data_IF_783493423491
#
_entry.id   IF_783493423491
#
_cell.length_a   1.000
_cell.length_b   1.000
_cell.length_c   1.000
_cell.angle_alpha   90.00
_cell.angle_beta   90.00
_cell.angle_gamma   90.00
#
_symmetry.space_group_name_H-M   'P 1'
#
loop_
_entity.id
_entity.type
_entity.pdbx_description
1 polymer ?
#
# COMPACT_ATOMS: atom_id res chain seq x y z
N UNK A 1 36.07 9.27 27.90
CA UNK A 1 35.12 8.33 27.87
C UNK A 1 33.53 8.81 28.13
N UNK A 2 32.65 8.34 27.07
CA UNK A 2 31.03 8.68 27.27
C UNK A 2 30.55 7.52 28.52
N UNK A 3 29.77 7.93 29.36
CA UNK A 3 29.03 7.00 29.91
C UNK A 3 28.10 5.98 29.17
N UNK A 4 27.47 5.34 29.85
CA UNK A 4 26.13 4.61 29.47
C UNK A 4 25.55 4.62 28.58
N UNK A 5 24.75 5.95 29.36
CA UNK A 5 23.26 6.48 29.22
C UNK A 5 23.33 7.49 28.00
N UNK A 6 24.87 8.17 27.92
CA UNK A 6 25.15 9.00 26.80
C UNK A 6 25.51 8.22 25.45
N UNK A 7 26.04 6.68 26.08
CA UNK A 7 26.05 6.25 24.29
C UNK A 7 24.64 5.38 23.92
N UNK A 8 23.80 4.93 24.47
CA UNK A 8 22.30 4.72 24.57
C UNK A 8 21.45 5.76 23.60
N UNK A 9 21.81 7.52 24.28
CA UNK A 9 21.21 8.16 23.68
C UNK A 9 21.47 8.72 22.12
N UNK A 10 23.17 8.29 22.23
CA UNK A 10 23.69 8.55 20.90
C UNK A 10 23.42 7.51 19.85
N UNK A 11 22.96 6.42 20.26
CA UNK A 11 23.04 5.21 19.10
C UNK A 11 21.50 5.08 19.19
N UNK A 12 20.68 4.86 20.35
CA UNK A 12 19.26 4.88 20.27
C UNK A 12 18.24 6.20 19.83
N UNK A 13 19.00 7.19 19.61
CA UNK A 13 17.95 8.48 18.66
C UNK A 13 18.00 8.39 17.56
N UNK A 14 19.44 7.93 16.60
CA UNK A 14 19.12 7.76 15.11
C UNK A 14 17.86 6.38 15.01
N UNK A 15 18.56 5.26 15.44
CA UNK A 15 17.13 4.37 15.41
C UNK A 15 16.12 4.52 15.44
N UNK A 16 15.97 5.16 16.69
CA UNK A 16 14.46 5.61 17.05
C UNK A 16 13.85 6.74 15.46
N UNK A 17 14.87 7.77 15.29
CA UNK A 17 14.55 8.60 14.18
C UNK A 17 14.16 7.88 12.94
N UNK A 18 14.89 6.45 12.54
CA UNK A 18 14.65 5.62 10.96
C UNK A 18 13.18 5.22 11.49
N UNK A 19 12.88 4.76 12.51
CA UNK A 19 12.08 4.13 12.55
C UNK A 19 10.76 4.34 12.46
N UNK A 20 10.80 5.82 13.53
CA UNK A 20 9.35 6.74 13.06
C UNK A 20 9.53 7.36 11.42
N UNK A 21 10.62 7.39 11.02
CA UNK A 21 10.33 7.82 9.70
C UNK A 21 9.41 6.41 9.01
N UNK A 22 10.34 5.44 9.03
CA UNK A 22 9.59 4.74 8.27
C UNK A 22 8.22 4.09 8.24
N UNK A 23 7.45 4.04 9.67
CA UNK A 23 5.98 4.35 9.96
C UNK A 23 5.67 5.30 9.50
N UNK A 24 6.30 7.12 9.39
CA UNK A 24 5.29 7.84 8.69
C UNK A 24 5.39 7.75 7.39
N UNK A 25 6.47 7.03 6.57
CA UNK A 25 5.88 6.63 5.26
C UNK A 25 5.24 5.13 4.97
N UNK A 26 5.13 4.49 5.83
CA UNK A 26 3.84 3.41 6.17
C UNK A 26 2.35 3.90 6.09
N UNK A 27 2.34 4.93 7.10
CA UNK A 27 1.20 5.64 7.04
C UNK A 27 1.04 6.21 5.42
N UNK A 28 1.50 7.32 5.21
CA UNK A 28 1.42 8.01 4.08
C UNK A 28 0.72 7.09 3.30
N UNK A 29 1.18 5.64 2.13
CA UNK A 29 1.37 4.91 1.39
C UNK A 29 -0.16 3.99 2.34
N UNK A 30 -0.45 3.46 2.99
CA UNK A 30 -1.70 3.38 3.80
C UNK A 30 -2.95 4.30 3.80
N UNK A 31 -2.68 5.45 3.71
CA UNK A 31 -3.39 6.56 3.36
C UNK A 31 -4.41 6.62 1.93
N UNK A 32 -2.62 6.65 1.26
CA UNK A 32 -3.14 5.99 -0.24
C UNK A 32 -4.03 5.03 -0.75
N UNK A 33 -3.81 3.91 0.35
CA UNK A 33 -4.76 2.55 0.24
C UNK A 33 -6.35 3.02 0.39
N UNK A 34 -6.54 3.70 1.72
CA UNK A 34 -7.55 3.96 2.03
C UNK A 34 -8.13 4.65 1.23
N UNK A 35 -7.75 6.03 0.52
CA UNK A 35 -8.09 6.48 -0.90
C UNK A 35 -8.89 5.83 -2.38
N UNK A 36 -7.50 4.96 -2.29
CA UNK A 36 -8.02 4.02 -2.91
C UNK A 36 -8.98 3.43 -2.83
N UNK A 37 -9.84 2.94 -1.88
CA UNK A 37 -10.80 1.79 -1.73
C UNK A 37 -11.77 2.78 -1.22
N UNK A 38 -12.14 3.68 -1.60
CA UNK A 38 -13.00 5.10 -1.40
C UNK A 38 -14.25 3.84 -2.00
N UNK A 39 -15.48 4.24 -1.15
CA UNK A 39 -16.54 3.40 -1.58
C UNK A 39 -16.81 2.29 -1.18
N UNK A 40 -15.81 1.06 -0.92
CA UNK A 40 -15.67 0.23 -0.25
C UNK A 40 -15.99 -0.28 1.20
N UNK A 41 -16.40 -1.25 1.41
CA UNK A 41 -16.83 -1.84 2.94
C UNK A 41 -15.43 -0.97 3.83
N UNK A 42 -15.42 -1.11 5.14
CA UNK A 42 -14.31 -0.40 5.97
C UNK A 42 -13.44 -1.84 6.55
N UNK A 43 -14.68 -3.21 5.95
CA UNK A 43 -13.91 -4.22 6.38
C UNK A 43 -12.77 -5.37 5.15
N UNK A 44 -12.68 -4.62 4.42
CA UNK A 44 -11.65 -4.55 3.53
C UNK A 44 -10.83 -3.82 3.13
N UNK A 45 -10.96 -2.08 4.04
CA UNK A 45 -9.69 -1.78 3.80
C UNK A 45 -8.73 -2.75 5.18
N UNK A 46 -9.42 -3.00 5.99
CA UNK A 46 -9.04 -3.61 7.26
C UNK A 46 -8.13 -5.07 6.80
N UNK A 47 -8.48 -5.49 6.15
CA UNK A 47 -8.20 -7.11 5.71
C UNK A 47 -6.63 -6.32 4.46
N UNK A 48 -7.18 -5.21 3.55
CA UNK A 48 -5.78 -5.23 2.47
C UNK A 48 -4.84 -4.98 3.28
N UNK A 49 -5.33 -3.41 4.19
CA UNK A 49 -3.92 -3.02 5.27
C UNK A 49 -3.06 -4.20 6.03
N UNK A 50 -3.21 -5.18 6.28
CA UNK A 50 -3.11 -6.41 7.18
C UNK A 50 -1.91 -7.34 5.96
N UNK A 51 -2.96 -7.43 4.86
CA UNK A 51 -2.52 -8.35 3.47
C UNK A 51 -1.15 -7.74 3.61
N UNK A 52 -1.04 -6.02 3.21
CA UNK A 52 0.61 -5.57 2.92
C UNK A 52 1.04 -5.62 4.02
N UNK A 53 1.04 -5.59 5.05
CA UNK A 53 1.92 -5.26 6.23
C UNK A 53 2.72 -3.81 6.40
N UNK A 54 4.08 -4.28 6.17
CA UNK A 54 5.04 -3.96 6.40
C UNK A 54 6.09 -3.43 4.68
N UNK A 55 5.30 -4.53 3.56
CA UNK A 55 5.29 -4.45 2.18
C UNK A 55 5.08 -3.23 1.84
N UNK A 56 6.26 -2.10 1.80
CA UNK A 56 5.71 -0.72 1.59
C UNK A 56 6.69 -0.69 -0.22
N UNK A 57 7.08 -1.95 -0.74
CA UNK A 57 7.04 -1.52 -2.57
C UNK A 57 6.00 -2.29 -2.89
N UNK A 58 5.41 -3.28 -2.80
CA UNK A 58 4.16 -3.95 -3.08
C UNK A 58 3.22 -2.79 -3.18
N UNK A 59 3.03 -2.17 -2.13
CA UNK A 59 1.89 -1.14 -1.63
C UNK A 59 2.57 0.22 -2.90
N UNK A 60 3.44 0.38 -2.70
CA UNK A 60 3.84 1.45 -3.87
C UNK A 60 3.46 1.36 -5.24
N UNK A 61 3.71 -0.03 -5.53
CA UNK A 61 2.98 -0.44 -6.86
C UNK A 61 2.22 -0.58 -7.16
N UNK A 62 1.28 -0.93 -6.34
CA UNK A 62 -0.08 -1.61 -6.42
C UNK A 62 -0.97 0.11 -6.52
N UNK A 63 -0.45 0.79 -5.68
CA UNK A 63 -1.07 2.50 -6.22
C UNK A 63 -0.51 3.26 -7.49
N UNK A 64 0.62 2.38 -8.03
CA UNK A 64 1.37 3.24 -8.87
C UNK A 64 1.95 4.38 -8.92
N UNK A 65 2.72 4.72 -7.79
CA UNK A 65 3.56 5.92 -6.97
C UNK A 65 5.00 5.46 -7.49
N UNK A 66 5.04 6.79 -8.81
CA UNK A 66 6.16 6.62 -9.74
C UNK A 66 7.78 6.53 -8.29
N UNK A 67 8.29 6.21 -9.02
CA UNK A 67 9.92 5.99 -8.51
C UNK A 67 10.57 7.59 -8.13
N UNK A 68 10.24 8.37 -8.65
CA UNK A 68 10.87 9.96 -8.33
C UNK A 68 10.13 10.29 -7.15
N UNK A 69 8.77 9.85 -6.96
CA UNK A 69 8.31 10.05 -5.63
C UNK A 69 8.69 8.99 -4.39
N UNK A 70 8.54 7.68 -4.62
CA UNK A 70 8.73 6.95 -3.80
C UNK A 70 9.82 5.94 -4.27
N UNK A 71 11.30 6.36 -4.34
CA UNK A 71 12.23 5.34 -4.93
C UNK A 71 12.14 3.87 -4.03
N UNK A 72 12.13 2.33 -4.70
CA UNK A 72 11.53 1.40 -4.21
C UNK A 72 13.17 0.69 -3.78
N UNK A 73 14.74 1.42 -3.58
CA UNK A 73 15.78 1.08 -2.79
C UNK A 73 15.43 1.56 -1.69
N UNK A 74 14.65 2.57 -1.22
CA UNK A 74 14.12 3.54 -0.19
C UNK A 74 13.53 2.90 0.69
N UNK A 75 12.03 2.34 -0.16
CA UNK A 75 10.99 1.83 0.31
C UNK A 75 11.95 -0.04 1.15
N UNK A 76 12.49 -0.43 0.31
CA UNK A 76 12.96 -1.70 0.75
C UNK A 76 13.63 -1.69 1.98
N UNK A 77 14.82 -0.06 2.11
CA UNK A 77 15.69 -0.38 3.30
C UNK A 77 14.56 0.07 4.51
N UNK A 78 13.54 1.24 4.21
CA UNK A 78 12.66 1.10 5.73
C UNK A 78 12.04 0.23 5.81
N UNK A 79 11.71 -0.78 4.85
CA UNK A 79 10.69 -2.24 5.04
C UNK A 79 11.72 -2.88 6.38
N UNK A 80 13.02 -3.16 5.59
CA UNK A 80 13.88 -3.97 6.69
C UNK A 80 14.36 -3.27 7.86
N UNK A 81 14.31 -1.90 8.06
CA UNK A 81 14.32 -0.92 9.47
C UNK A 81 13.73 -1.26 10.03
N UNK A 82 12.38 -1.12 9.65
CA UNK A 82 11.24 -1.42 10.94
C UNK A 82 10.75 -2.94 10.70
N UNK A 83 11.09 -3.53 9.95
CA UNK A 83 10.96 -5.12 10.62
C UNK A 83 11.61 -5.94 11.63
N UNK A 84 13.12 -5.45 11.01
CA UNK A 84 14.47 -6.42 11.85
C UNK A 84 15.43 -4.97 12.45
N UNK A 85 15.81 -4.31 11.19
CA UNK A 85 17.20 -3.54 11.47
C UNK A 85 17.00 -2.12 12.58
N UNK A 86 15.84 -2.11 12.59
CA UNK A 86 15.95 -0.96 14.30
C UNK A 86 15.06 -1.62 15.51
N UNK A 87 14.55 -2.89 15.35
CA UNK A 87 13.90 -3.47 16.46
C UNK A 87 14.94 -4.49 17.29
N UNK A 88 15.39 -5.25 16.74
CA UNK A 88 15.75 -6.57 16.97
C UNK A 88 17.25 -5.94 17.43
N UNK A 89 18.43 -6.77 18.60
CA UNK A 89 19.63 -6.80 18.30
C UNK A 89 20.09 -7.17 16.78
N UNK A 90 21.49 -6.77 16.93
CA UNK A 90 21.93 -7.05 15.63
C UNK A 90 22.28 -8.54 15.16
N UNK A 91 21.87 -9.22 14.48
CA UNK A 91 22.25 -10.80 14.12
C UNK A 91 23.77 -10.95 13.11
N UNK A 92 24.68 -11.73 13.89
CA UNK A 92 25.90 -11.87 12.39
C UNK A 92 25.55 -12.58 11.50
N UNK A 93 26.05 -12.18 10.68
CA UNK A 93 25.70 -13.16 9.30
C UNK A 93 27.03 -14.40 9.47
N UNK A 94 26.80 -15.47 9.03
CA UNK A 94 27.62 -16.28 8.92
C UNK A 94 29.27 -16.32 8.75
N UNK A 95 29.76 -16.52 9.36
CA UNK A 95 31.08 -15.91 9.61
C UNK A 95 31.59 -14.11 10.25
N UNK A 96 30.52 -13.36 10.25
CA UNK A 96 30.85 -12.29 11.00
C UNK A 96 30.76 -12.47 12.59
N UNK A 97 31.23 -11.48 12.96
CA UNK A 97 31.72 -11.49 14.73
C UNK A 97 30.19 -10.55 15.09
N UNK A 98 29.82 -10.25 16.39
CA UNK A 98 28.97 -9.49 16.90
C UNK A 98 29.23 -8.45 16.74
N UNK A 99 30.17 -8.01 17.14
CA UNK A 99 31.01 -6.57 16.82
C UNK A 99 30.95 -5.56 15.23
N UNK A 100 31.80 -7.09 14.38
CA UNK A 100 30.78 -6.10 13.07
C UNK A 100 29.17 -6.34 12.57
N UNK A 101 28.72 -7.12 13.40
CA UNK A 101 27.55 -6.78 12.67
C UNK A 101 26.50 -5.62 13.34
N UNK A 102 27.36 -5.22 14.79
CA UNK A 102 26.46 -3.74 15.44
C UNK A 102 27.09 -2.37 14.69
N UNK A 103 28.23 -2.99 14.19
CA UNK A 103 29.22 -1.91 13.34
C UNK A 103 28.62 -1.23 12.13
N UNK A 104 27.90 -2.65 11.47
CA UNK A 104 27.34 -2.67 10.17
C UNK A 104 25.79 -1.68 9.49
N UNK A 105 25.41 -2.57 11.05
CA UNK A 105 24.20 -1.76 11.21
C UNK A 105 24.17 -0.28 11.61
N UNK A 106 25.05 -0.28 12.41
CA UNK A 106 25.39 1.08 13.04
C UNK A 106 25.57 2.41 11.78
N UNK A 107 26.32 1.75 11.07
CA UNK A 107 27.02 2.67 9.84
C UNK A 107 25.81 2.92 8.45
N UNK A 108 25.29 1.88 8.63
CA UNK A 108 24.05 2.03 8.04
C UNK A 108 22.49 2.93 8.19
N UNK A 109 22.26 2.75 9.07
CA UNK A 109 21.23 3.26 10.01
C UNK A 109 21.68 5.42 10.64
N UNK A 110 23.17 5.03 10.67
CA UNK A 110 23.83 6.99 10.65
C UNK A 110 24.20 7.11 9.38
N UNK A 111 23.83 6.66 8.06
CA UNK A 111 24.09 7.43 7.06
C UNK A 111 22.89 8.43 6.79
N UNK A 112 23.89 9.69 6.59
CA UNK A 112 23.24 11.27 6.80
C UNK A 112 22.39 11.22 5.55
N UNK A 113 23.25 10.63 4.40
CA UNK A 113 22.56 10.77 2.70
C UNK A 113 21.18 10.15 3.13
N UNK A 114 21.71 8.69 3.43
CA UNK A 114 20.28 8.05 3.40
C UNK A 114 19.15 8.68 4.20
N UNK A 115 19.11 9.39 5.62
CA UNK A 115 17.98 9.64 6.38
C UNK A 115 17.77 10.84 6.04
N UNK A 116 18.81 11.95 5.10
CA UNK A 116 18.21 12.79 4.24
C UNK A 116 17.45 12.45 2.61
N UNK A 117 17.77 11.22 2.57
CA UNK A 117 16.64 10.51 1.60
C UNK A 117 15.58 10.10 2.00
N UNK A 118 16.06 9.27 3.09
CA UNK A 118 14.24 8.92 3.55
C UNK A 118 13.49 10.08 4.46
N UNK A 119 13.93 11.46 5.10
CA UNK A 119 13.49 12.89 4.68
C UNK A 119 12.38 13.54 3.60
N UNK A 120 12.83 13.05 2.93
CA UNK A 120 12.81 13.66 1.60
C UNK A 120 11.80 12.60 0.49
N UNK A 121 11.79 11.32 0.82
CA UNK A 121 10.71 10.55 0.90
C UNK A 121 9.62 10.76 1.07
N UNK A 122 9.59 10.84 2.57
CA UNK A 122 8.00 10.95 3.40
C UNK A 122 7.79 12.51 3.30
N UNK A 123 8.26 13.58 2.72
CA UNK A 123 8.07 14.83 2.36
C UNK A 123 7.11 14.48 0.94
N UNK A 124 7.77 13.70 -0.01
CA UNK A 124 7.19 13.75 -1.26
C UNK A 124 5.52 12.70 -1.06
N UNK A 125 6.18 11.77 -0.03
CA UNK A 125 4.71 10.83 -0.52
C UNK A 125 3.62 11.08 0.03
N UNK A 126 3.71 12.18 1.36
CA UNK A 126 3.12 12.98 1.88
C UNK A 126 2.03 13.97 1.08
N UNK A 127 3.40 14.73 0.48
CA UNK A 127 2.22 15.98 -1.02
C UNK A 127 1.52 15.22 -2.26
N UNK A 128 2.45 14.05 -1.94
CA UNK A 128 1.69 13.10 -3.29
C UNK A 128 0.23 12.33 -2.71
N UNK A 129 0.00 12.10 -1.73
CA UNK A 129 -0.88 11.32 -1.17
C UNK A 129 -1.97 12.32 -0.44
N UNK A 130 -1.40 13.63 -0.24
CA UNK A 130 -2.33 14.58 0.13
C UNK A 130 -3.12 15.36 -1.97
N UNK A 131 -2.16 15.17 -3.30
CA UNK A 131 -2.79 15.32 -3.89
C UNK A 131 -3.96 14.34 -4.68
N UNK A 132 -3.77 12.69 -3.58
CA UNK A 132 -5.02 11.79 -4.18
C UNK A 132 -6.16 12.51 -3.60
N UNK A 133 -7.33 12.46 -4.76
CA UNK A 133 -8.44 13.01 -4.85
C UNK A 133 -8.88 14.42 -4.41
N UNK A 134 -7.57 15.31 -4.44
CA UNK A 134 -7.43 16.49 -4.72
C UNK A 134 -7.19 17.66 -5.39
N UNK A 135 -6.46 16.81 -6.74
CA UNK A 135 -6.16 17.32 -7.30
C UNK A 135 -6.82 17.92 -8.49
N UNK A 136 -6.83 19.23 -8.91
CA UNK A 136 -8.35 19.68 -9.59
C UNK A 136 -7.87 19.46 -11.35
N UNK A 137 -6.41 18.86 -11.50
CA UNK A 137 -6.19 18.72 -13.42
C UNK A 137 -6.28 16.81 -13.27
N UNK A 138 -6.84 16.26 -11.90
CA UNK A 138 -7.09 14.98 -12.27
C UNK A 138 -8.40 14.61 -11.10
N UNK A 139 -9.41 15.08 -11.15
CA UNK A 139 -10.11 14.98 -10.49
C UNK A 139 -10.86 13.37 -10.16
N UNK A 140 -10.81 13.31 -8.76
CA UNK A 140 -11.33 11.68 -8.21
C UNK A 140 -12.91 11.71 -8.84
N UNK A 141 -13.27 10.46 -9.65
CA UNK A 141 -14.53 10.18 -9.35
C UNK A 141 -14.88 8.86 -8.75
N UNK A 142 -16.01 8.64 -8.17
CA UNK A 142 -16.37 7.41 -7.00
C UNK A 142 -17.36 6.81 -7.35
N UNK A 143 -18.25 6.01 -7.62
CA UNK A 143 -19.32 5.63 -7.60
C UNK A 143 -19.80 4.30 -6.78
N UNK A 144 -20.77 4.22 -6.20
CA UNK A 144 -21.04 3.01 -5.61
C UNK A 144 -22.66 2.83 -5.87
N UNK A 145 -22.76 1.12 -6.05
CA UNK A 145 -23.89 0.98 -5.88
C UNK A 145 -24.14 -0.24 -5.17
N UNK A 146 -25.48 -0.71 -4.55
CA UNK A 146 -25.34 -1.86 -3.58
C UNK A 146 -26.26 -3.02 -4.67
N UNK A 147 -25.60 -4.26 -4.33
CA UNK A 147 -26.60 -5.28 -5.12
C UNK A 147 -27.47 -6.01 -4.43
N UNK A 148 -28.22 -7.02 -4.53
CA UNK A 148 -29.07 -7.75 -3.13
C UNK A 148 -28.11 -8.46 -2.55
N UNK A 149 -28.74 -8.98 -1.34
CA UNK A 149 -28.10 -9.48 -0.19
C UNK A 149 -26.99 -9.30 -0.05
N UNK A 150 -26.71 -8.11 0.21
CA UNK A 150 -25.65 -6.92 1.02
C UNK A 150 -24.06 -7.70 -0.23
N UNK A 151 -24.58 -7.63 -1.58
CA UNK A 151 -23.40 -7.44 -2.51
C UNK A 151 -23.40 -5.66 -2.42
N UNK A 152 -21.87 -5.38 -3.07
CA UNK A 152 -22.13 -4.28 -4.12
C UNK A 152 -21.42 -4.40 -5.41
N UNK A 153 -21.12 -2.84 -5.90
CA UNK A 153 -19.81 -2.67 -6.51
C UNK A 153 -19.62 -0.96 -6.78
N UNK A 154 -18.28 -1.03 -6.60
CA UNK A 154 -17.58 0.73 -6.53
C UNK A 154 -16.50 0.91 -7.40
N UNK A 155 -17.06 2.14 -8.33
CA UNK A 155 -15.92 1.98 -9.41
C UNK A 155 -15.47 3.63 -8.66
N UNK A 156 -14.16 3.27 -9.07
CA UNK A 156 -12.96 4.25 -8.59
C UNK A 156 -12.14 5.18 -9.92
N UNK A 157 -12.54 6.36 -10.02
CA UNK A 157 -11.36 6.86 -11.17
C UNK A 157 -10.31 8.19 -10.80
N UNK A 158 -9.55 8.73 -11.19
CA UNK A 158 -8.58 9.51 -11.09
C UNK A 158 -8.01 9.67 -10.12
N UNK A 159 -7.61 11.26 -9.48
CA UNK A 159 -7.27 11.81 -8.08
C UNK A 159 -6.00 10.51 -8.17
N UNK A 160 -5.03 11.17 -9.53
CA UNK A 160 -3.35 10.46 -9.27
C UNK A 160 -3.26 9.05 -8.78
N UNK A 161 -4.63 7.92 -8.63
CA UNK A 161 -4.66 6.75 -8.12
C UNK A 161 -5.36 5.81 -9.59
N UNK A 162 -4.73 4.75 -9.82
CA UNK A 162 -4.94 3.89 -10.41
C UNK A 162 -6.56 3.64 -10.59
N UNK A 163 -7.30 3.79 -11.89
CA UNK A 163 -8.64 3.05 -11.81
C UNK A 163 -9.38 1.77 -11.37
N UNK A 164 -10.30 2.03 -10.67
CA UNK A 164 -10.49 0.23 -9.76
C UNK A 164 -12.07 0.61 -9.64
N UNK A 165 -12.25 -1.31 -10.36
CA UNK A 165 -13.79 -1.51 -10.24
C UNK A 165 -13.55 -2.30 -9.05
N UNK A 166 -13.93 -2.42 -7.73
CA UNK A 166 -14.31 -3.89 -6.46
C UNK A 166 -15.63 -4.43 -6.74
N UNK A 167 -16.01 -5.54 -6.92
CA UNK A 167 -17.08 -6.15 -6.76
C UNK A 167 -17.00 -6.64 -5.97
N UNK A 168 -18.16 -6.80 -4.58
CA UNK A 168 -18.50 -7.87 -4.04
C UNK A 168 -19.63 -8.28 -4.43
N UNK A 169 -19.72 -9.93 -4.48
CA UNK A 169 -21.05 -10.54 -5.13
C UNK A 169 -22.54 -10.55 -4.20
N UNK A 170 -23.11 -10.51 -4.08
CA UNK A 170 -24.12 -11.12 -3.21
C UNK A 170 -23.67 -12.32 -2.37
N UNK A 171 -24.19 -12.31 -1.27
CA UNK A 171 -23.86 -13.64 -0.53
C UNK A 171 -24.79 -15.10 -1.10
N UNK A 172 -23.51 -15.72 -0.90
CA UNK A 172 -23.56 -16.94 -1.39
C UNK A 172 -22.92 -17.01 -2.93
N UNK A 173 -22.95 -16.52 -3.68
CA UNK A 173 -22.48 -16.22 -5.06
C UNK A 173 -21.52 -16.15 -5.03
N UNK A 174 -20.37 -17.05 -5.85
CA UNK A 174 -19.09 -17.20 -6.91
C UNK A 174 -19.15 -15.99 -7.68
N UNK A 175 -18.66 -15.42 -7.99
CA UNK A 175 -18.47 -14.85 -9.89
C UNK A 175 -17.19 -14.49 -9.94
N UNK A 176 -17.22 -15.01 -11.54
CA UNK A 176 -15.83 -15.13 -12.58
C UNK A 176 -16.67 -13.54 -13.26
N UNK A 177 -14.91 -13.74 -14.19
CA UNK A 177 -15.16 -12.19 -15.20
C UNK A 177 -16.67 -11.86 -15.97
N UNK A 178 -17.22 -13.10 -16.55
CA UNK A 178 -18.15 -12.99 -17.18
C UNK A 178 -19.67 -12.00 -16.24
N UNK A 179 -20.24 -12.99 -14.86
CA UNK A 179 -20.67 -12.30 -14.02
C UNK A 179 -20.61 -10.80 -13.71
N UNK A 180 -19.37 -10.27 -12.92
CA UNK A 180 -18.72 -8.93 -13.52
C UNK A 180 -18.95 -8.13 -14.70
N UNK A 181 -18.79 -8.59 -15.33
CA UNK A 181 -19.04 -7.56 -16.77
C UNK A 181 -20.13 -7.54 -16.67
N UNK A 182 -21.11 -8.40 -17.14
CA UNK A 182 -23.01 -8.73 -17.44
C UNK A 182 -23.86 -7.61 -16.57
N UNK A 183 -22.68 -7.29 -15.08
CA UNK A 183 -23.43 -6.61 -14.12
C UNK A 183 -23.02 -5.36 -14.71
N UNK A 184 -21.83 -5.01 -14.53
CA UNK A 184 -21.00 -3.84 -15.09
C UNK A 184 -21.54 -2.96 -16.41
N UNK A 185 -22.08 -3.84 -17.39
CA UNK A 185 -22.71 -3.87 -18.24
C UNK A 185 -24.09 -3.05 -18.18
N UNK A 186 -24.90 -3.88 -17.33
CA UNK A 186 -26.62 -3.52 -16.68
C UNK A 186 -26.38 -2.60 -15.76
N UNK A 187 -25.33 -1.81 -15.32
CA UNK A 187 -25.12 -1.18 -14.72
C UNK A 187 -25.71 0.11 -14.97
N UNK A 188 -26.97 0.71 -13.87
CA UNK A 188 -27.47 2.09 -14.48
C UNK A 188 -26.76 3.46 -14.62
N UNK A 189 -25.74 3.40 -14.63
CA UNK A 189 -24.24 4.29 -14.52
C UNK A 189 -23.91 4.77 -15.64
N UNK A 190 -24.04 5.90 -16.68
CA UNK A 190 -23.35 5.77 -17.70
C UNK A 190 -21.83 6.12 -17.29
N UNK A 191 -21.12 6.83 -16.11
CA UNK A 191 -19.90 6.50 -16.09
C UNK A 191 -19.44 5.18 -16.17
N UNK A 192 -19.97 3.92 -14.94
CA UNK A 192 -19.74 2.75 -15.49
C UNK A 192 -19.32 2.35 -16.59
N UNK A 193 -20.57 2.16 -17.46
CA UNK A 193 -20.63 1.68 -18.54
C UNK A 193 -19.66 2.22 -19.39
N UNK A 194 -18.89 3.39 -19.83
CA UNK A 194 -18.11 3.92 -20.15
C UNK A 194 -16.77 3.57 -19.99
N UNK A 195 -16.54 3.24 -18.40
CA UNK A 195 -15.40 3.78 -18.04
C UNK A 195 -15.01 2.26 -17.24
N UNK A 196 -15.52 1.36 -17.11
CA UNK A 196 -14.97 0.25 -16.44
C UNK A 196 -14.06 -0.80 -16.97
N UNK A 197 -14.24 -0.79 -18.09
CA UNK A 197 -13.25 -1.63 -19.06
C UNK A 197 -11.47 -0.65 -18.99
N UNK A 198 -11.52 0.54 -18.48
CA UNK A 198 -10.28 0.78 -18.69
C UNK A 198 -9.49 0.91 -16.96
N UNK A 199 -10.61 -0.03 -16.04
CA UNK A 199 -10.19 -0.53 -14.50
C UNK A 199 -9.71 -1.61 -14.41
N UNK A 200 -8.81 -1.56 -13.55
CA UNK A 200 -8.43 -2.86 -12.61
C UNK A 200 -9.54 -3.44 -11.64
N UNK A 201 -9.86 -4.44 -12.48
CA UNK A 201 -11.39 -5.65 -11.58
C UNK A 201 -10.84 -6.23 -10.20
N UNK A 202 -11.21 -5.76 -9.41
CA UNK A 202 -10.96 -6.67 -7.59
C UNK A 202 -12.33 -6.89 -7.48
N UNK A 203 -12.27 -8.73 -7.45
CA UNK A 203 -13.15 -9.41 -6.58
C UNK A 203 -12.90 -8.58 -5.00
N UNK A 204 -14.40 -8.63 -4.09
CA UNK A 204 -13.89 -8.45 -2.91
C UNK A 204 -14.91 -10.11 -2.21
N UNK A 205 -13.80 -10.75 -1.25
CA UNK A 205 -14.58 -12.22 -1.25
C UNK A 205 -14.75 -12.17 0.07
N UNK A 206 -16.06 -12.21 1.22
CA UNK A 206 -16.28 -12.33 2.92
C UNK A 206 -16.08 -13.78 3.28
N UNK A 207 -15.91 -15.05 2.72
CA UNK A 207 -16.05 -15.93 3.69
C UNK A 207 -15.96 -17.20 2.30
N UNK A 208 -15.37 -18.26 2.76
CA UNK A 208 -15.09 -19.35 2.77
C UNK A 208 -13.48 -19.96 3.18
N UNK A 209 -12.86 -19.26 1.72
CA UNK A 209 -11.10 -19.84 2.24
C UNK A 209 -10.66 -18.81 3.38
N UNK A 210 -10.21 -19.68 4.35
CA UNK A 210 -9.28 -19.07 5.20
C UNK A 210 -7.98 -18.81 4.98
N UNK A 211 -7.63 -18.87 3.63
CA UNK A 211 -6.43 -19.04 3.73
C UNK A 211 -6.16 -17.04 2.36
N UNK A 212 -7.49 -16.94 1.94
CA UNK A 212 -7.55 -15.72 1.18
C UNK A 212 -8.78 -14.85 1.64
N UNK A 213 -8.97 -13.65 2.62
CA UNK A 213 -9.58 -12.52 2.76
C UNK A 213 -8.67 -11.43 2.00
N UNK A 214 -9.31 -10.56 1.52
CA UNK A 214 -9.35 -9.21 0.64
C UNK A 214 -9.39 -9.10 -0.79
N UNK A 215 -9.19 -8.19 -1.34
CA UNK A 215 -9.15 -7.56 -2.92
C UNK A 215 -8.45 -8.57 -3.51
N UNK A 216 -9.20 -9.47 -4.61
CA UNK A 216 -8.02 -10.13 -5.28
C UNK A 216 -8.30 -8.92 -6.86
N UNK A 217 -7.10 -9.10 -7.87
CA UNK A 217 -7.37 -8.43 -9.24
C UNK A 217 -7.67 -9.67 -10.10
N UNK A 218 -8.69 -9.64 -10.58
CA UNK A 218 -9.62 -10.55 -11.88
C UNK A 218 -8.95 -10.57 -13.30
N UNK A 219 -8.22 -11.29 -13.94
CA UNK A 219 -6.97 -11.52 -15.08
C UNK A 219 -8.54 -11.23 -15.97
N UNK A 220 -8.31 -10.23 -16.66
CA UNK A 220 -9.24 -9.69 -17.71
C UNK A 220 -8.42 -11.07 -19.03
N UNK A 221 -9.52 -11.50 -20.21
CA UNK A 221 -9.25 -12.89 -20.81
C UNK A 221 -8.82 -11.65 -22.03
N UNK A 222 -7.49 -12.03 -21.91
CA UNK A 222 -7.02 -11.06 -23.63
C UNK A 222 -7.84 -10.72 -24.69
N UNK A 223 -7.75 -9.79 -25.12
CA UNK A 223 -9.15 -9.47 -26.16
C UNK A 223 -8.10 -10.39 -27.21
N UNK A 224 -8.22 -11.42 -28.00
CA UNK A 224 -7.82 -11.94 -29.45
C UNK A 224 -8.05 -10.58 -30.06
N UNK A 225 -7.32 -9.05 -30.64
CA UNK A 225 -7.30 -8.85 -31.20
C UNK A 225 -6.98 -9.14 -32.79
#
# INVERSE_FOLDING_TARGET
MLRHSEWMALTGNPRASVLLMGYAVEMYLKAGLAKWLMGCERTLLDVDVRQYGHDYVRLANDLEIDEAIAPRDLLRFLKNAVTLEARYPAQPNPGETPVEAINRRTSTLWNEKTFKGICRLAKRLRDHVQLMNSDRRSPASTQRFELPAGGYLTMRRGGRLPSRVTVRPPEGQAWGYAEISDVLQRCPSFEIQQFWNQCAIHLHTTKLDQKKRGSQKVPIPHRQT
#
